data_IF_237619926562
#
_entry.id   IF_237619926562
#
_cell.length_a   1.000
_cell.length_b   1.000
_cell.length_c   1.000
_cell.angle_alpha   90.00
_cell.angle_beta   90.00
_cell.angle_gamma   90.00
#
_symmetry.space_group_name_H-M   'P 1'
#
loop_
_entity.id
_entity.type
_entity.pdbx_description
1 polymer ?
#
# COMPACT_ATOMS: atom_id res chain seq x y z
N UNK A 1 8.81 16.68 11.28
CA UNK A 1 8.45 15.29 10.71
C UNK A 1 7.44 14.94 11.33
N UNK A 2 6.27 14.23 10.83
CA UNK A 2 5.44 13.79 11.09
C UNK A 2 5.71 12.51 12.14
N UNK A 3 5.25 12.20 13.24
CA UNK A 3 5.57 11.28 13.94
C UNK A 3 5.54 9.48 12.93
N UNK A 4 3.72 9.61 12.53
CA UNK A 4 3.90 8.89 11.64
C UNK A 4 4.50 8.28 10.32
N UNK A 5 5.02 9.19 9.83
CA UNK A 5 6.16 9.25 8.93
C UNK A 5 7.25 8.49 9.91
N UNK A 6 7.90 8.83 10.40
CA UNK A 6 8.90 8.56 11.08
C UNK A 6 8.63 7.17 11.18
N UNK A 7 7.40 6.36 12.10
CA UNK A 7 7.16 4.88 12.06
C UNK A 7 7.07 4.22 10.57
N UNK A 8 6.18 4.80 9.58
CA UNK A 8 6.34 4.37 8.29
C UNK A 8 8.06 3.70 7.60
N UNK A 9 9.13 5.22 8.28
CA UNK A 9 10.26 4.56 7.95
C UNK A 9 11.11 3.62 8.31
N UNK A 10 10.35 3.60 10.18
CA UNK A 10 10.91 2.22 10.64
C UNK A 10 10.25 0.89 9.55
N UNK A 11 9.29 1.17 9.67
CA UNK A 11 8.91 -0.15 8.98
C UNK A 11 9.42 -0.39 7.73
N UNK A 12 9.76 0.45 7.13
CA UNK A 12 10.27 0.16 5.53
C UNK A 12 12.25 -0.42 5.93
N UNK A 13 12.68 0.57 6.91
CA UNK A 13 14.17 0.14 7.66
C UNK A 13 14.04 -1.18 7.66
N UNK A 14 12.85 -1.85 8.43
CA UNK A 14 13.36 -3.00 9.41
C UNK A 14 12.76 -4.13 8.20
N UNK A 15 11.84 -3.79 7.32
CA UNK A 15 11.56 -4.80 6.01
C UNK A 15 12.79 -4.82 5.23
N UNK A 16 14.07 -4.05 5.04
CA UNK A 16 14.98 -3.90 4.18
C UNK A 16 15.76 -4.67 4.78
N UNK A 17 15.90 -4.72 6.11
CA UNK A 17 16.80 -5.54 7.26
C UNK A 17 16.29 -7.24 7.08
N UNK A 18 15.32 -7.57 7.45
CA UNK A 18 14.66 -8.97 6.79
C UNK A 18 14.72 -9.45 5.32
N UNK A 19 14.74 -8.53 4.57
CA UNK A 19 14.72 -9.17 3.29
C UNK A 19 16.31 -9.04 3.10
N UNK A 20 17.24 -8.01 3.53
CA UNK A 20 18.84 -8.89 3.07
C UNK A 20 18.94 -9.80 3.79
N UNK A 21 18.36 -9.87 5.29
CA UNK A 21 18.91 -11.32 5.77
C UNK A 21 17.87 -12.52 4.66
N UNK A 22 16.72 -12.52 4.36
CA UNK A 22 16.63 -13.56 3.21
C UNK A 22 17.37 -13.65 2.02
N UNK A 23 18.13 -12.34 1.00
CA UNK A 23 18.92 -12.61 0.39
C UNK A 23 20.13 -13.40 0.80
N UNK A 24 20.66 -13.04 1.98
CA UNK A 24 22.09 -13.48 2.78
C UNK A 24 21.54 -15.34 2.66
N UNK A 25 20.23 -15.53 3.82
CA UNK A 25 20.55 -16.99 3.66
C UNK A 25 19.61 -18.12 2.84
N UNK A 26 18.42 -17.52 1.77
CA UNK A 26 18.29 -18.23 1.29
C UNK A 26 18.71 -18.43 -0.83
N UNK A 27 19.77 -16.85 -1.19
CA UNK A 27 20.36 -17.34 -2.09
C UNK A 27 22.11 -17.26 -2.45
N UNK A 28 22.38 -16.17 -0.93
CA UNK A 28 23.94 -16.07 -1.13
C UNK A 28 24.46 -16.70 0.03
N UNK A 29 23.89 -17.76 0.60
CA UNK A 29 24.50 -18.48 1.41
C UNK A 29 25.73 -20.24 1.36
N UNK A 30 26.28 -20.23 2.00
CA UNK A 30 27.32 -20.76 1.80
C UNK A 30 27.33 -22.49 1.37
N UNK A 31 27.54 -23.18 0.90
CA UNK A 31 27.32 -24.46 0.32
C UNK A 31 27.90 -25.22 1.60
N UNK A 32 27.16 -26.28 1.73
CA UNK A 32 27.44 -26.77 2.97
C UNK A 32 29.18 -27.99 2.55
N UNK A 33 30.11 -27.64 3.24
CA UNK A 33 30.25 -28.21 4.86
C UNK A 33 30.75 -26.27 5.03
N UNK A 34 30.96 -24.90 3.72
CA UNK A 34 31.76 -23.91 4.32
C UNK A 34 30.49 -23.20 4.75
N UNK A 35 30.29 -22.90 6.01
CA UNK A 35 29.49 -22.59 7.24
C UNK A 35 29.55 -21.41 7.69
N UNK A 36 30.28 -20.65 6.29
CA UNK A 36 30.49 -18.83 6.76
C UNK A 36 29.15 -18.04 6.57
N UNK A 37 28.40 -18.57 5.99
CA UNK A 37 27.44 -17.69 5.54
C UNK A 37 25.89 -18.20 5.35
N UNK A 38 24.94 -18.17 6.65
CA UNK A 38 23.99 -19.09 6.63
C UNK A 38 23.37 -19.13 8.43
N UNK A 39 22.24 -19.71 8.36
CA UNK A 39 21.57 -19.98 9.55
C UNK A 39 22.75 -20.65 10.73
N UNK A 40 23.14 -20.10 11.60
CA UNK A 40 23.98 -20.66 13.07
C UNK A 40 23.49 -21.44 13.96
N UNK A 41 22.81 -22.85 13.57
CA UNK A 41 22.24 -23.30 15.06
C UNK A 41 23.11 -24.91 14.46
N UNK A 42 23.57 -25.52 15.68
CA UNK A 42 24.37 -26.77 15.71
C UNK A 42 23.70 -28.10 14.80
N UNK A 43 21.93 -28.06 14.83
CA UNK A 43 21.23 -29.16 14.56
C UNK A 43 21.47 -28.65 13.42
N UNK A 44 20.98 -27.46 12.77
CA UNK A 44 21.14 -27.01 11.33
C UNK A 44 22.70 -27.79 10.42
N UNK A 45 23.50 -27.46 11.30
CA UNK A 45 24.82 -27.66 10.56
C UNK A 45 25.33 -29.02 10.91
N UNK A 46 24.25 -30.18 11.39
CA UNK A 46 24.83 -31.38 11.57
C UNK A 46 24.57 -32.32 10.24
N UNK A 47 24.37 -31.36 9.28
CA UNK A 47 23.87 -32.75 7.42
C UNK A 47 23.60 -31.90 6.07
N UNK A 48 23.95 -31.53 5.57
CA UNK A 48 24.10 -30.93 4.49
C UNK A 48 22.37 -31.02 3.88
N UNK A 49 21.53 -32.01 4.07
CA UNK A 49 20.25 -31.59 4.48
C UNK A 49 19.30 -30.80 5.51
N UNK A 50 20.25 -30.76 6.52
CA UNK A 50 19.47 -29.49 7.87
C UNK A 50 20.13 -28.61 7.30
N UNK A 51 21.23 -28.30 6.91
CA UNK A 51 21.59 -27.23 6.66
C UNK A 51 20.78 -26.33 5.69
N UNK A 52 20.84 -27.10 4.39
CA UNK A 52 19.73 -26.70 2.78
C UNK A 52 18.49 -26.11 3.74
N UNK A 53 17.39 -26.91 4.44
CA UNK A 53 16.53 -26.85 4.62
C UNK A 53 16.57 -25.51 5.54
N UNK A 54 17.03 -25.46 7.52
CA UNK A 54 17.28 -24.24 7.88
C UNK A 54 17.47 -23.45 7.34
N UNK A 55 17.80 -23.42 6.18
CA UNK A 55 18.55 -21.74 5.35
C UNK A 55 17.36 -21.42 4.66
N UNK A 56 16.66 -22.16 4.05
CA UNK A 56 15.23 -22.09 3.29
C UNK A 56 13.89 -21.89 4.03
N UNK A 57 14.29 -22.35 4.75
CA UNK A 57 12.80 -21.76 6.25
C UNK A 57 13.28 -20.80 6.41
N UNK A 58 14.19 -20.54 7.33
CA UNK A 58 14.39 -19.00 7.61
C UNK A 58 14.38 -18.14 6.41
N UNK A 59 14.70 -18.49 5.48
CA UNK A 59 14.94 -17.41 4.23
C UNK A 59 13.53 -17.30 3.52
N UNK A 60 12.68 -18.18 3.55
CA UNK A 60 11.16 -18.33 3.52
C UNK A 60 10.52 -17.05 4.50
N UNK A 61 10.80 -17.47 6.10
CA UNK A 61 10.15 -17.07 6.96
C UNK A 61 10.43 -15.24 7.28
N UNK A 62 11.39 -14.71 6.59
CA UNK A 62 12.44 -13.47 6.68
C UNK A 62 11.99 -12.71 5.33
N UNK A 63 11.58 -13.52 4.22
CA UNK A 63 10.30 -12.92 3.07
C UNK A 63 9.42 -12.79 3.52
N UNK A 64 8.58 -13.12 4.32
CA UNK A 64 7.04 -13.15 4.63
C UNK A 64 7.02 -11.65 5.82
N UNK A 65 7.49 -11.77 6.22
CA UNK A 65 8.29 -10.35 7.75
C UNK A 65 7.82 -9.49 6.47
N UNK A 66 9.44 -9.79 5.67
CA UNK A 66 9.46 -8.17 4.68
C UNK A 66 8.72 -7.94 4.58
N UNK A 67 7.80 -8.86 3.42
CA UNK A 67 6.17 -8.47 2.97
C UNK A 67 5.26 -7.80 4.00
N UNK A 68 4.65 -8.55 5.17
CA UNK A 68 3.88 -8.14 6.21
C UNK A 68 4.33 -6.93 6.62
N UNK A 69 5.64 -6.61 6.91
CA UNK A 69 6.41 -4.80 7.55
C UNK A 69 5.92 -4.03 6.21
N UNK A 70 6.00 -4.40 5.03
CA UNK A 70 5.52 -3.33 4.03
C UNK A 70 4.38 -2.72 3.64
N UNK A 71 3.37 -4.42 4.00
CA UNK A 71 2.07 -3.92 3.63
C UNK A 71 1.62 -3.22 5.04
N UNK A 72 1.66 -3.77 6.01
CA UNK A 72 1.18 -3.23 7.61
C UNK A 72 1.41 -1.20 7.57
N UNK A 73 2.85 -1.20 7.34
CA UNK A 73 3.87 0.06 7.11
C UNK A 73 2.87 0.83 6.40
N UNK A 74 2.62 0.69 5.59
CA UNK A 74 1.91 1.58 3.93
C UNK A 74 0.68 1.77 4.72
N UNK A 75 -0.13 0.53 4.55
CA UNK A 75 -1.94 0.55 5.00
C UNK A 75 -2.21 1.51 6.30
N UNK A 76 -1.19 1.12 7.12
CA UNK A 76 -1.73 2.16 8.70
C UNK A 76 -1.28 3.54 8.42
N UNK A 77 0.20 4.06 7.79
CA UNK A 77 0.16 5.53 7.22
C UNK A 77 -0.64 6.21 6.13
N UNK A 78 -0.98 5.45 4.85
CA UNK A 78 -2.44 5.68 4.53
C UNK A 78 -3.45 5.69 5.11
N UNK A 79 -4.22 4.55 6.19
CA UNK A 79 -5.69 4.78 6.49
C UNK A 79 -5.12 6.23 7.83
N UNK A 80 -4.75 6.45 7.69
CA UNK A 80 -4.29 7.60 9.28
C UNK A 80 -4.32 6.69 10.98
N UNK A 81 -4.13 5.15 10.61
CA UNK A 81 -4.90 4.94 11.33
C UNK A 81 -4.30 5.11 13.09
N UNK A 82 -3.19 6.09 13.30
CA UNK A 82 -2.14 7.02 14.31
C UNK A 82 -1.45 5.91 14.79
N UNK A 83 -0.40 7.07 15.12
CA UNK A 83 0.98 6.41 16.33
C UNK A 83 0.75 5.41 16.78
N UNK A 84 -0.22 5.22 17.89
CA UNK A 84 -0.34 4.16 18.93
C UNK A 84 -0.26 2.57 18.32
N UNK A 85 -1.48 2.69 16.89
CA UNK A 85 -1.89 1.69 16.86
C UNK A 85 -0.94 1.06 15.62
N UNK A 86 -0.05 1.90 14.82
CA UNK A 86 1.20 1.62 14.42
C UNK A 86 2.51 0.84 14.97
N UNK A 87 2.81 1.72 16.19
CA UNK A 87 3.82 1.24 17.21
C UNK A 87 3.86 0.32 17.65
N UNK A 88 1.97 -0.19 17.86
CA UNK A 88 1.93 -1.84 18.81
C UNK A 88 1.82 -2.83 17.59
N UNK A 89 1.55 -2.36 16.38
CA UNK A 89 1.48 -3.74 15.24
C UNK A 89 2.92 -3.36 14.92
N UNK A 90 4.05 -2.59 14.98
CA UNK A 90 5.38 -3.07 14.45
C UNK A 90 6.15 -3.66 15.90
N UNK A 91 5.66 -3.29 16.96
CA UNK A 91 6.47 -4.47 17.73
C UNK A 91 6.15 -5.73 17.74
N UNK A 92 4.62 -6.10 17.73
CA UNK A 92 4.25 -7.67 17.22
C UNK A 92 4.65 -8.25 16.20
N UNK A 93 4.54 -7.35 15.17
CA UNK A 93 5.27 -7.82 13.89
C UNK A 93 6.69 -8.43 14.02
N UNK A 94 7.38 -7.74 14.61
CA UNK A 94 9.26 -7.96 15.03
C UNK A 94 9.07 -9.10 15.49
N UNK A 95 8.67 -8.76 16.91
CA UNK A 95 9.42 -9.74 17.95
C UNK A 95 8.34 -11.31 17.60
N UNK A 96 7.59 -11.40 16.37
CA UNK A 96 6.97 -12.28 16.11
C UNK A 96 7.71 -12.87 15.28
N UNK A 97 8.07 -12.04 14.11
CA UNK A 97 9.01 -11.94 13.38
C UNK A 97 10.62 -12.53 13.45
N UNK A 98 11.66 -12.24 14.57
CA UNK A 98 12.92 -12.03 14.79
C UNK A 98 12.06 -13.70 16.01
N UNK A 99 11.41 -14.14 16.46
CA UNK A 99 11.21 -15.42 17.27
C UNK A 99 10.91 -16.40 16.44
N UNK A 100 10.39 -16.00 15.26
CA UNK A 100 10.19 -17.21 13.91
C UNK A 100 11.30 -17.38 13.63
N UNK A 101 12.07 -16.26 13.07
CA UNK A 101 12.98 -17.07 11.87
C UNK A 101 14.54 -17.86 13.27
N UNK A 102 14.30 -17.38 14.68
CA UNK A 102 15.53 -17.96 15.32
C UNK A 102 15.06 -19.39 16.17
N UNK A 103 13.56 -19.40 15.90
CA UNK A 103 13.70 -21.10 16.71
C UNK A 103 12.98 -22.08 15.86
N UNK A 104 11.75 -21.57 14.97
CA UNK A 104 10.94 -22.55 13.63
C UNK A 104 12.02 -23.38 12.93
N UNK A 105 13.39 -22.42 12.15
CA UNK A 105 14.05 -23.42 11.56
C UNK A 105 14.46 -24.42 12.07
N UNK A 106 15.17 -24.17 13.06
CA UNK A 106 15.90 -25.57 14.08
C UNK A 106 15.01 -25.98 14.79
N UNK A 107 13.62 -26.34 15.40
CA UNK A 107 12.25 -26.92 15.29
C UNK A 107 11.93 -28.04 14.43
N UNK A 108 11.86 -27.45 13.24
CA UNK A 108 11.26 -27.77 11.86
C UNK A 108 12.04 -28.97 11.25
N UNK A 109 13.59 -28.42 11.33
CA UNK A 109 14.89 -30.13 10.98
C UNK A 109 14.82 -30.87 11.97
N UNK A 110 14.27 -30.80 13.39
CA UNK A 110 13.82 -32.17 13.77
C UNK A 110 13.00 -33.05 13.69
N UNK A 111 12.39 -32.23 13.23
CA UNK A 111 10.78 -32.72 12.90
C UNK A 111 10.34 -32.94 11.23
N UNK A 112 10.65 -34.06 10.96
CA UNK A 112 10.44 -34.28 9.19
C UNK A 112 8.64 -34.20 8.82
N UNK A 113 7.96 -34.71 9.93
CA UNK A 113 6.28 -34.58 10.07
C UNK A 113 6.06 -33.30 9.77
N UNK A 114 6.52 -32.48 10.68
CA UNK A 114 6.01 -30.95 10.19
C UNK A 114 6.41 -29.78 9.25
N UNK A 115 7.39 -30.37 8.97
CA UNK A 115 8.00 -29.46 7.60
C UNK A 115 6.85 -29.23 6.57
N UNK A 116 6.30 -30.21 6.02
CA UNK A 116 5.64 -30.16 5.08
C UNK A 116 4.30 -29.50 5.10
N UNK A 117 3.67 -29.41 6.95
CA UNK A 117 2.77 -28.83 7.17
C UNK A 117 2.95 -26.95 7.53
N UNK A 118 4.28 -27.07 8.01
CA UNK A 118 4.76 -25.84 7.68
C UNK A 118 4.84 -24.79 6.90
N UNK A 119 5.50 -25.45 5.64
CA UNK A 119 5.55 -25.00 4.32
C UNK A 119 4.33 -24.62 3.77
N UNK A 120 3.74 -25.22 3.71
CA UNK A 120 2.04 -25.39 3.41
C UNK A 120 1.28 -24.29 4.00
N UNK A 121 0.99 -24.23 5.20
CA UNK A 121 1.21 -23.02 6.05
C UNK A 121 1.69 -21.54 5.83
N UNK A 122 2.95 -21.19 5.29
CA UNK A 122 3.58 -20.36 5.07
C UNK A 122 3.42 -20.05 3.54
N UNK A 123 3.32 -21.08 3.02
CA UNK A 123 2.35 -20.41 1.10
C UNK A 123 1.05 -20.20 1.43
N UNK A 124 0.19 -20.33 2.29
CA UNK A 124 -1.39 -20.07 2.00
C UNK A 124 -1.10 -18.78 2.55
N UNK A 125 -0.22 -18.31 4.02
CA UNK A 125 -0.07 -17.25 4.51
C UNK A 125 0.59 -16.36 3.42
N UNK A 126 1.21 -16.57 2.50
CA UNK A 126 1.97 -15.36 2.16
C UNK A 126 0.66 -15.19 0.62
N UNK A 127 0.09 -15.95 0.09
CA UNK A 127 -0.97 -15.79 -0.94
C UNK A 127 -2.40 -15.25 -0.19
N UNK A 128 -2.28 -15.67 0.91
CA UNK A 128 -3.64 -14.22 1.54
C UNK A 128 -3.19 -12.86 1.66
N UNK A 129 -1.82 -12.90 1.89
CA UNK A 129 -1.04 -11.13 2.20
C UNK A 129 -1.52 -10.65 0.79
N UNK A 130 -0.62 -11.66 -0.22
CA UNK A 130 -1.36 -10.80 -1.56
C UNK A 130 -2.56 -11.27 -2.21
N UNK A 131 -3.44 -11.45 -1.69
CA UNK A 131 -4.80 -11.34 -2.34
C UNK A 131 -5.31 -9.85 -1.49
N UNK A 132 -4.82 -9.89 -0.29
CA UNK A 132 -5.21 -9.06 0.55
C UNK A 132 -4.93 -7.38 -0.35
N UNK A 133 -3.78 -7.85 -0.30
CA UNK A 133 -2.56 -6.44 -1.21
C UNK A 133 -3.57 -6.29 -3.11
N UNK A 134 -4.22 -7.60 -3.09
CA UNK A 134 -4.52 -7.03 -4.63
C UNK A 134 -5.96 -6.25 -4.12
N UNK A 135 -6.68 -6.58 -3.40
CA UNK A 135 -7.99 -6.31 -2.84
C UNK A 135 -7.70 -4.86 -2.81
N UNK A 136 -7.25 -4.46 -1.47
CA UNK A 136 -6.68 -3.27 -1.08
C UNK A 136 -6.95 -2.46 -2.75
N UNK A 137 -5.87 -2.22 -3.22
CA UNK A 137 -4.88 -1.53 -4.35
C UNK A 137 -6.49 -1.40 -5.17
N UNK A 138 -7.31 -2.68 -5.31
CA UNK A 138 -8.62 -1.97 -6.07
C UNK A 138 -8.93 -1.30 -5.64
N UNK A 139 -9.30 -1.68 -4.09
CA UNK A 139 -10.56 -0.28 -3.30
C UNK A 139 -9.66 1.04 -3.70
N UNK A 140 -8.60 0.62 -3.08
CA UNK A 140 -7.45 2.44 -3.30
C UNK A 140 -8.07 3.09 -4.68
N UNK A 141 -7.48 2.47 -6.19
CA UNK A 141 -8.11 2.44 -7.37
C UNK A 141 -9.46 2.90 -7.62
N UNK A 142 -10.36 2.42 -6.66
CA UNK A 142 -11.81 2.69 -7.18
C UNK A 142 -11.89 3.85 -6.40
N UNK A 143 -11.41 3.83 -4.87
CA UNK A 143 -11.58 5.30 -4.13
C UNK A 143 -11.32 6.61 -5.04
N UNK A 144 -10.19 6.50 -5.35
CA UNK A 144 -9.35 7.59 -6.38
C UNK A 144 -10.42 7.90 -7.39
N UNK A 145 -10.53 6.84 -8.14
CA UNK A 145 -11.90 7.17 -9.86
C UNK A 145 -12.99 7.64 -9.02
N UNK A 146 -13.86 7.42 -7.96
CA UNK A 146 -14.88 7.61 -7.48
C UNK A 146 -14.90 9.15 -7.52
N UNK A 147 -16.04 9.36 -8.43
CA UNK A 147 -16.45 11.11 -8.60
C UNK A 147 -17.13 10.86 -6.95
N UNK A 148 -16.63 11.04 -5.93
CA UNK A 148 -16.62 11.64 -5.10
C UNK A 148 -16.60 13.67 -4.77
N UNK A 149 -17.21 13.87 -3.81
CA UNK A 149 -16.75 15.45 -3.24
C UNK A 149 -15.24 15.52 -3.09
N UNK A 150 -14.67 14.64 -2.14
CA UNK A 150 -13.02 14.75 -1.87
C UNK A 150 -12.48 14.91 -2.80
N UNK A 151 -12.29 13.96 -3.81
CA UNK A 151 -11.49 14.14 -5.30
C UNK A 151 -12.32 15.26 -6.07
N UNK A 152 -12.70 15.91 -5.99
CA UNK A 152 -12.92 17.20 -6.69
C UNK A 152 -11.57 17.97 -6.38
N UNK A 153 -10.99 18.77 -7.36
CA UNK A 153 -10.17 19.37 -7.17
C UNK A 153 -10.71 20.98 -6.85
N UNK A 154 -10.11 21.90 -6.26
CA UNK A 154 -10.17 23.34 -6.02
C UNK A 154 -10.62 24.03 -7.78
N UNK A 155 -11.36 24.85 -7.15
CA UNK A 155 -11.95 25.63 -8.22
C UNK A 155 -10.32 26.69 -8.86
N UNK A 156 -10.13 27.34 -7.94
CA UNK A 156 -8.65 27.65 -8.86
C UNK A 156 -7.50 27.12 -9.48
N UNK A 157 -7.18 25.74 -9.02
CA UNK A 157 -6.57 25.02 -9.55
C UNK A 157 -6.70 24.57 -10.87
N UNK A 158 -8.06 24.12 -11.39
CA UNK A 158 -8.52 23.92 -12.50
C UNK A 158 -7.57 24.39 -13.80
N UNK A 159 -7.27 23.51 -14.68
CA UNK A 159 -6.01 23.68 -15.58
C UNK A 159 -7.28 22.83 -16.85
N UNK A 160 -6.99 23.27 -18.14
CA UNK A 160 -7.87 22.60 -19.37
C UNK A 160 -7.89 21.21 -19.60
N UNK A 161 -6.05 20.93 -19.08
CA UNK A 161 -6.20 19.50 -19.19
C UNK A 161 -7.18 18.40 -17.71
N UNK A 162 -7.59 19.22 -16.75
CA UNK A 162 -8.27 18.37 -15.75
C UNK A 162 -10.21 18.77 -16.54
N UNK A 163 -10.36 19.00 -17.04
CA UNK A 163 -11.78 19.41 -17.64
C UNK A 163 -12.80 18.32 -17.95
N UNK A 164 -11.56 17.43 -18.40
CA UNK A 164 -12.33 16.17 -18.86
C UNK A 164 -12.61 15.04 -17.92
N UNK A 165 -12.09 14.82 -16.64
CA UNK A 165 -11.87 14.79 -15.06
C UNK A 165 -13.02 14.77 -14.63
N UNK A 166 -13.85 16.13 -14.73
CA UNK A 166 -15.35 16.88 -14.46
C UNK A 166 -16.59 16.14 -15.17
N UNK A 167 -16.24 15.52 -15.78
CA UNK A 167 -17.33 14.20 -16.72
C UNK A 167 -17.53 13.48 -15.93
N UNK A 168 -18.94 13.37 -15.09
CA UNK A 168 -19.53 12.15 -14.27
C UNK A 168 -19.97 12.68 -13.20
N UNK A 169 -19.31 13.98 -12.87
CA UNK A 169 -19.45 14.47 -11.41
C UNK A 169 -21.27 15.29 -11.19
N UNK A 170 -21.65 15.11 -10.57
CA UNK A 170 -23.14 16.35 -10.10
C UNK A 170 -22.76 17.45 -9.99
N UNK A 171 -24.03 18.26 -10.49
CA UNK A 171 -24.35 19.61 -9.98
C UNK A 171 -24.12 19.72 -7.99
N UNK A 172 -24.69 19.17 -7.59
CA UNK A 172 -24.44 19.11 -6.23
C UNK A 172 -23.50 19.12 -5.58
N UNK A 173 -22.61 17.94 -6.15
CA UNK A 173 -21.06 17.88 -5.23
C UNK A 173 -20.35 18.96 -6.03
N UNK A 174 -20.48 19.46 -7.30
CA UNK A 174 -19.81 20.93 -7.53
C UNK A 174 -20.32 22.24 -6.44
N UNK A 175 -21.34 22.21 -6.49
CA UNK A 175 -22.02 23.20 -5.82
C UNK A 175 -21.23 23.32 -3.67
N UNK A 176 -21.27 21.82 -3.47
CA UNK A 176 -21.00 21.44 -2.57
C UNK A 176 -19.56 21.94 -1.76
N UNK A 177 -18.55 21.82 -3.21
CA UNK A 177 -16.91 22.32 -3.04
C UNK A 177 -16.93 23.62 -3.40
N UNK A 178 -17.33 24.12 -4.62
CA UNK A 178 -17.04 25.55 -4.85
C UNK A 178 -18.05 26.40 -4.93
N UNK A 179 -18.75 25.74 -4.26
CA UNK A 179 -20.54 27.01 -3.56
C UNK A 179 -21.22 27.16 -5.38
N UNK A 180 -22.27 27.96 -5.02
CA UNK A 180 -23.02 28.59 -6.25
C UNK A 180 -22.69 28.77 -6.97
N UNK A 181 -22.87 28.91 -8.56
CA UNK A 181 -22.38 29.25 -9.82
C UNK A 181 -22.87 31.03 -9.60
N UNK A 182 -21.83 31.66 -10.20
CA UNK A 182 -21.88 32.83 -10.06
C UNK A 182 -22.76 33.32 -11.63
N UNK A 183 -22.83 32.56 -12.23
CA UNK A 183 -23.84 32.87 -13.65
C UNK A 183 -24.54 31.57 -14.10
N UNK A 184 -26.07 31.57 -14.24
CA UNK A 184 -26.75 30.65 -14.70
C UNK A 184 -27.38 31.10 -16.20
N UNK A 185 -26.64 30.33 -17.39
CA UNK A 185 -26.56 30.76 -18.56
C UNK A 185 -27.83 29.85 -19.19
N UNK A 186 -28.64 28.77 -18.79
CA UNK A 186 -29.83 28.58 -18.94
C UNK A 186 -29.68 27.48 -17.75
N UNK A 187 -30.91 26.31 -17.88
CA UNK A 187 -30.51 25.77 -17.13
C UNK A 187 -30.62 24.20 -17.12
N UNK A 188 -29.16 24.11 -18.22
CA UNK A 188 -28.27 22.93 -18.33
C UNK A 188 -27.16 23.61 -18.14
N UNK A 189 -26.75 24.88 -18.08
CA UNK A 189 -25.65 25.42 -18.13
C UNK A 189 -25.20 26.90 -17.20
N UNK A 190 -24.02 26.15 -16.52
CA UNK A 190 -23.67 27.34 -15.39
C UNK A 190 -22.20 27.53 -15.84
N UNK A 191 -21.71 29.30 -15.06
CA UNK A 191 -20.29 29.11 -14.97
C UNK A 191 -20.52 29.71 -13.38
N UNK A 192 -18.66 29.21 -13.50
CA UNK A 192 -17.89 29.45 -12.47
C UNK A 192 -16.70 30.41 -13.06
N UNK A 193 -16.91 31.40 -11.79
CA UNK A 193 -15.65 32.09 -11.97
C UNK A 193 -14.35 31.80 -11.62
N UNK A 194 -13.13 31.75 -12.55
CA UNK A 194 -12.01 30.70 -11.91
C UNK A 194 -10.83 31.97 -11.46
N UNK A 195 -10.90 33.15 -12.20
CA UNK A 195 -10.10 34.50 -12.13
C UNK A 195 -10.30 35.80 -12.71
N UNK A 196 -9.96 36.78 -12.85
CA UNK A 196 -10.41 38.00 -13.42
C UNK A 196 -10.37 37.60 -14.72
N UNK A 197 -9.88 37.11 -15.43
CA UNK A 197 -9.71 36.36 -17.10
C UNK A 197 -10.50 35.22 -17.20
N UNK A 198 -11.15 34.22 -16.47
CA UNK A 198 -10.88 32.88 -16.80
C UNK A 198 -12.45 32.44 -16.21
N UNK A 199 -13.28 31.96 -17.17
CA UNK A 199 -14.61 31.57 -16.68
C UNK A 199 -14.61 29.78 -16.84
N UNK A 200 -15.24 29.07 -15.61
CA UNK A 200 -15.76 27.54 -16.19
C UNK A 200 -17.11 27.50 -16.18
N UNK A 201 -17.29 27.03 -18.04
CA UNK A 201 -18.64 26.73 -18.68
C UNK A 201 -18.80 25.08 -18.19
N UNK A 202 -20.27 24.92 -17.21
CA UNK A 202 -20.20 23.61 -16.90
C UNK A 202 -21.62 23.33 -17.89
N UNK A 203 -21.64 22.25 -18.45
CA UNK A 203 -22.44 21.55 -19.23
C UNK A 203 -23.14 20.36 -18.99
N UNK A 204 -24.30 20.89 -17.82
CA UNK A 204 -25.02 19.03 -17.57
C UNK A 204 -25.94 18.67 -18.94
N UNK A 205 -26.55 17.18 -17.70
CA UNK A 205 -27.57 16.22 -18.91
C UNK A 205 -28.46 16.14 -18.52
N UNK A 206 -30.10 15.88 -19.06
CA UNK A 206 -31.25 15.91 -18.24
C UNK A 206 -30.96 15.32 -16.62
N UNK A 207 -30.03 14.54 -16.23
CA UNK A 207 -29.84 14.29 -14.47
C UNK A 207 -29.19 15.01 -14.09
N UNK A 208 -28.60 15.94 -14.30
CA UNK A 208 -27.69 17.30 -13.75
C UNK A 208 -26.95 16.89 -13.50
N UNK A 209 -25.82 15.65 -14.11
CA UNK A 209 -24.18 15.41 -14.12
C UNK A 209 -23.53 16.22 -15.37
N UNK A 210 -22.59 16.52 -14.89
CA UNK A 210 -21.66 17.18 -15.86
C UNK A 210 -21.67 16.07 -17.48
N UNK A 211 -21.85 16.95 -18.29
CA UNK A 211 -21.70 16.01 -19.56
C UNK A 211 -20.56 16.77 -20.26
N UNK A 212 -19.98 17.92 -20.21
CA UNK A 212 -18.81 19.10 -20.94
C UNK A 212 -18.55 19.88 -20.06
N UNK A 213 -17.44 20.63 -19.59
CA UNK A 213 -16.86 21.65 -19.00
C UNK A 213 -15.72 22.31 -19.99
N UNK A 214 -15.89 23.13 -20.55
CA UNK A 214 -14.61 24.41 -20.82
C UNK A 214 -14.75 25.63 -20.18
N UNK A 215 -13.18 25.94 -20.36
CA UNK A 215 -12.83 27.21 -19.94
C UNK A 215 -12.65 28.60 -20.61
N UNK A 216 -13.24 29.30 -20.89
CA UNK A 216 -13.47 30.50 -21.49
C UNK A 216 -12.45 31.69 -21.06
N UNK A 217 -12.38 32.50 -22.21
CA UNK A 217 -11.32 34.17 -21.32
C UNK A 217 -12.84 34.44 -21.12
N UNK A 218 -12.96 35.42 -19.80
CA UNK A 218 -13.82 36.70 -19.96
C UNK A 218 -13.80 37.58 -20.65
N UNK A 219 -14.58 37.86 -21.57
CA UNK A 219 -14.32 38.84 -22.12
C UNK A 219 -15.12 40.02 -21.59
N UNK A 220 -14.30 40.80 -21.09
CA UNK A 220 -14.69 42.51 -20.59
C UNK A 220 -15.32 43.02 -21.59
#
# INVERSE_FOLDING_TARGET
MKRDFILLLIYLMEAAVFGIVALIVKIRRSKFSDLRAGYHVETAQADEKSWEYANETAGKICILSTVLLLTAGIFCYKMGTGFNIMFNLLLIISGAAVGSVLFLPAYLSRRPDQQKKAEKIMRRSLTGILVFLVLWMLWLYAYYHAKNTDNLPALESLQAEDLQELEGYKRVQLVTVWDEPDEKVSSEQEVWVLDEKRVLLVTYDEEGTVKEADIQQSCQ
#
